data_IF_006624622396
#
_entry.id   IF_006624622396
#
_cell.length_a   1.000
_cell.length_b   1.000
_cell.length_c   1.000
_cell.angle_alpha   90.00
_cell.angle_beta   90.00
_cell.angle_gamma   90.00
#
_symmetry.space_group_name_H-M   'P 1'
#
loop_
_entity.id
_entity.type
_entity.pdbx_description
1 polymer ?
#
# COMPACT_ATOMS: atom_id res chain seq x y z
N UNK A 1 -8.95 20.49 4.12
CA UNK A 1 -7.59 20.06 4.36
C UNK A 1 -6.93 21.52 3.61
N UNK A 2 -6.06 21.72 4.74
CA UNK A 2 -5.59 22.67 4.33
C UNK A 2 -3.83 22.64 4.27
N UNK A 3 -3.66 21.38 3.62
CA UNK A 3 -2.39 20.94 3.77
C UNK A 3 -2.10 20.68 1.99
N UNK A 4 -0.72 20.98 1.62
CA UNK A 4 -0.55 20.25 0.09
C UNK A 4 -0.13 19.24 0.12
N UNK A 5 -0.98 17.60 0.66
CA UNK A 5 -0.55 16.44 0.70
C UNK A 5 -1.64 16.01 1.09
N UNK A 6 -2.51 14.67 0.32
CA UNK A 6 -3.37 13.62 0.63
C UNK A 6 -2.20 12.51 0.28
N UNK A 7 -2.11 12.12 1.90
CA UNK A 7 -1.48 10.17 1.67
C UNK A 7 -2.62 9.49 1.96
N UNK A 8 -2.34 8.10 1.00
CA UNK A 8 -3.27 6.85 1.05
C UNK A 8 -2.71 5.92 1.05
N UNK A 9 -2.38 5.28 2.35
CA UNK A 9 -1.66 4.09 2.54
C UNK A 9 -2.66 2.74 2.98
N UNK A 10 -2.01 1.73 2.56
CA UNK A 10 -2.69 1.00 3.03
C UNK A 10 -1.98 -0.69 2.18
N UNK A 11 -2.57 -1.82 2.52
CA UNK A 11 -2.47 -3.09 1.57
C UNK A 11 -2.86 -3.08 0.16
N UNK A 12 -1.76 -3.95 -0.82
CA UNK A 12 -2.36 -4.14 -2.13
C UNK A 12 -3.91 -4.84 -1.94
N UNK A 13 -4.36 -4.66 -3.38
CA UNK A 13 -5.99 -4.76 -3.47
C UNK A 13 -7.07 -3.72 -3.10
N UNK A 14 -6.50 -3.07 -1.98
CA UNK A 14 -8.04 -1.98 -1.21
C UNK A 14 -8.34 -0.91 -2.61
N UNK A 15 -7.59 -0.82 -4.16
CA UNK A 15 -8.29 0.16 -4.76
C UNK A 15 -7.91 1.40 -4.04
N UNK A 16 -6.57 1.49 -3.52
CA UNK A 16 -5.70 2.68 -3.37
C UNK A 16 -5.52 3.11 -4.91
N UNK A 17 -5.24 2.64 -6.06
CA UNK A 17 -4.24 3.64 -7.12
C UNK A 17 -5.68 4.31 -7.93
N UNK A 18 -6.86 3.50 -7.68
CA UNK A 18 -7.56 4.22 -8.57
C UNK A 18 -8.66 5.00 -7.85
N UNK A 19 -8.63 4.76 -6.11
CA UNK A 19 -9.19 6.34 -5.67
C UNK A 19 -8.74 7.35 -5.78
N UNK A 20 -6.67 7.09 -5.20
CA UNK A 20 -5.97 8.32 -5.45
C UNK A 20 -6.09 8.87 -6.72
N UNK A 21 -6.18 8.15 -7.47
CA UNK A 21 -6.19 9.00 -8.87
C UNK A 21 -7.51 10.30 -8.97
N UNK A 22 -8.82 9.67 -8.53
CA UNK A 22 -9.85 10.53 -8.59
C UNK A 22 -9.70 11.39 -7.30
N UNK A 23 -8.82 10.99 -6.42
CA UNK A 23 -8.85 12.18 -5.49
C UNK A 23 -7.79 13.62 -5.91
N UNK A 24 -6.99 12.98 -6.90
CA UNK A 24 -5.94 14.24 -7.11
C UNK A 24 -6.39 14.44 -8.55
N UNK A 25 -7.47 13.81 -9.21
CA UNK A 25 -8.16 14.88 -10.21
C UNK A 25 -9.24 15.63 -9.42
N UNK A 26 -9.79 15.52 -8.21
CA UNK A 26 -10.90 16.14 -7.47
C UNK A 26 -9.82 17.40 -7.08
N UNK A 27 -9.05 17.17 -6.45
CA UNK A 27 -7.79 18.42 -5.31
C UNK A 27 -6.95 19.25 -6.58
N UNK A 28 -7.06 19.01 -7.89
CA UNK A 28 -5.97 19.20 -9.07
C UNK A 28 -4.29 19.24 -8.86
N UNK A 29 -4.30 18.26 -7.68
CA UNK A 29 -2.99 18.20 -7.78
C UNK A 29 -2.41 16.73 -8.64
N UNK A 30 -1.33 16.52 -8.51
CA UNK A 30 -0.19 15.05 -9.11
C UNK A 30 -0.61 14.03 -8.43
N UNK A 31 -0.63 12.69 -8.71
CA UNK A 31 -0.58 11.20 -8.36
C UNK A 31 0.93 11.35 -8.55
N UNK A 32 1.45 10.73 -7.06
CA UNK A 32 2.66 10.16 -6.81
C UNK A 32 2.15 8.50 -6.04
N UNK A 33 2.51 7.39 -7.22
CA UNK A 33 2.59 6.25 -7.14
C UNK A 33 3.95 5.82 -6.71
N UNK A 34 3.86 5.28 -4.93
CA UNK A 34 4.73 4.57 -4.73
C UNK A 34 5.75 3.08 -5.77
N UNK A 35 4.60 2.52 -6.03
CA UNK A 35 4.47 1.26 -7.29
C UNK A 35 5.63 2.08 -8.39
N UNK A 36 4.91 3.08 -9.09
CA UNK A 36 5.57 3.59 -10.11
C UNK A 36 7.29 3.87 -9.77
N UNK A 37 7.58 4.34 -8.92
CA UNK A 37 8.60 4.36 -8.52
C UNK A 37 9.38 3.45 -7.93
N UNK A 38 8.99 2.35 -7.40
CA UNK A 38 9.64 1.06 -7.15
C UNK A 38 10.90 0.81 -7.64
N UNK A 39 10.99 0.60 -8.92
CA UNK A 39 11.88 0.04 -9.90
C UNK A 39 13.17 0.89 -10.31
N UNK A 40 12.65 2.66 -9.69
CA UNK A 40 13.73 3.36 -10.10
C UNK A 40 14.33 3.32 -8.50
N UNK A 41 13.66 3.11 -7.18
CA UNK A 41 14.06 3.14 -5.99
C UNK A 41 14.84 1.72 -5.53
N UNK A 42 14.48 0.99 -5.82
CA UNK A 42 15.64 -0.72 -5.82
C UNK A 42 16.66 -0.57 -6.35
N UNK A 43 16.83 -0.03 -7.51
CA UNK A 43 18.20 -0.06 -8.18
C UNK A 43 19.48 0.88 -7.17
N UNK A 44 18.88 1.71 -6.66
CA UNK A 44 19.33 2.62 -5.67
C UNK A 44 19.35 2.27 -3.79
N UNK A 45 18.61 0.99 -4.06
CA UNK A 45 17.78 1.09 -2.28
C UNK A 45 19.10 0.29 -1.71
N UNK A 46 18.53 0.18 -0.25
CA UNK A 46 19.28 -1.05 0.87
C UNK A 46 18.95 -2.43 0.26
N UNK A 47 19.73 -3.34 1.45
CA UNK A 47 19.62 -4.89 1.40
C UNK A 47 18.10 -5.44 1.25
N UNK A 48 17.42 -4.93 1.83
CA UNK A 48 15.86 -5.41 2.01
C UNK A 48 14.89 -5.08 0.85
N UNK A 49 15.03 -3.92 0.20
CA UNK A 49 14.57 -3.66 -1.32
C UNK A 49 15.22 -4.57 -2.25
N UNK A 50 16.72 -4.64 -2.33
CA UNK A 50 17.68 -5.90 -3.13
C UNK A 50 16.78 -7.29 -2.72
N UNK A 51 16.52 -7.55 -1.56
CA UNK A 51 16.54 -8.97 -1.11
C UNK A 51 14.85 -8.85 -1.74
N UNK A 52 13.89 -8.33 -1.69
CA UNK A 52 12.44 -8.45 -2.22
C UNK A 52 12.21 -8.38 -3.75
N UNK A 53 13.40 -7.60 -4.33
CA UNK A 53 13.31 -7.60 -5.95
C UNK A 53 14.29 -8.49 -6.59
N UNK A 54 15.33 -9.22 -6.06
CA UNK A 54 16.18 -9.80 -6.92
C UNK A 54 15.89 -11.53 -6.51
N UNK A 55 15.25 -11.64 -5.20
CA UNK A 55 14.86 -12.97 -4.91
C UNK A 55 13.85 -13.56 -5.83
N UNK A 56 14.48 -14.82 -6.52
CA UNK A 56 12.87 -15.56 -7.39
C UNK A 56 11.51 -15.82 -6.44
N UNK A 57 10.48 -15.46 -7.54
CA UNK A 57 9.21 -15.54 -6.66
C UNK A 57 8.91 -16.86 -5.81
N UNK A 58 9.26 -17.74 -6.27
CA UNK A 58 8.97 -19.53 -6.39
C UNK A 58 9.84 -19.24 -4.73
N UNK A 59 10.88 -18.84 -4.43
CA UNK A 59 11.87 -18.66 -3.18
C UNK A 59 11.15 -17.32 -2.26
N UNK A 60 10.92 -16.58 -2.63
CA UNK A 60 10.14 -15.57 -1.65
C UNK A 60 9.17 -16.13 -1.31
N UNK A 61 8.53 -17.15 -1.82
CA UNK A 61 6.71 -17.21 -2.05
C UNK A 61 6.73 -18.66 -0.50
N UNK A 62 7.73 -19.07 -0.85
CA UNK A 62 7.97 -20.66 0.05
C UNK A 62 8.37 -20.29 1.55
N UNK A 63 8.90 -19.27 1.54
CA UNK A 63 9.34 -18.69 2.56
C UNK A 63 8.35 -18.44 4.12
N UNK A 64 8.50 -18.76 5.47
CA UNK A 64 7.67 -18.74 6.36
C UNK A 64 6.90 -17.33 6.36
N UNK A 65 5.68 -16.87 6.26
CA UNK A 65 4.74 -15.57 6.18
C UNK A 65 5.09 -14.78 7.09
N UNK A 66 5.36 -15.02 7.80
CA UNK A 66 6.11 -13.52 9.22
C UNK A 66 7.05 -13.15 8.44
N UNK A 67 8.57 -14.08 7.99
CA UNK A 67 9.54 -13.55 7.64
C UNK A 67 8.99 -13.04 6.21
N UNK A 68 7.91 -13.03 4.96
CA UNK A 68 7.86 -12.74 3.77
C UNK A 68 7.03 -11.02 4.46
N UNK A 69 6.44 -11.09 5.10
CA UNK A 69 5.61 -9.42 5.78
C UNK A 69 6.59 -8.79 6.24
N UNK A 70 7.94 -9.24 6.77
CA UNK A 70 9.02 -8.41 7.94
C UNK A 70 9.85 -8.10 6.45
N UNK A 71 10.01 -8.71 5.56
CA UNK A 71 11.09 -8.53 4.49
C UNK A 71 10.11 -7.24 3.51
N UNK A 72 8.52 -7.05 3.69
CA UNK A 72 8.39 -6.06 3.10
C UNK A 72 8.05 -4.80 4.04
N UNK A 73 8.20 -4.67 4.86
CA UNK A 73 7.84 -3.82 6.14
C UNK A 73 9.29 -3.16 5.86
N UNK A 74 10.28 -3.95 5.59
CA UNK A 74 11.83 -3.63 5.33
C UNK A 74 11.85 -3.28 4.33
N UNK A 75 11.55 -3.06 3.27
CA UNK A 75 11.56 -2.90 2.29
C UNK A 75 11.04 -1.06 1.96
N UNK A 76 9.62 -1.27 2.46
CA UNK A 76 8.99 -0.22 2.49
C UNK A 76 9.59 1.25 3.23
N UNK A 77 10.67 0.70 4.45
CA UNK A 77 11.18 1.79 5.30
C UNK A 77 12.53 2.01 4.38
N UNK A 78 13.07 0.91 3.58
CA UNK A 78 14.44 1.61 2.77
C UNK A 78 13.73 2.68 1.55
N UNK A 79 12.67 2.34 0.87
CA UNK A 79 12.04 3.37 0.13
C UNK A 79 11.56 4.40 0.57
N UNK A 80 10.38 4.97 1.78
CA UNK A 80 10.06 5.60 2.03
C UNK A 80 11.16 7.06 2.10
N UNK A 81 12.36 7.00 2.27
CA UNK A 81 13.09 8.25 2.28
C UNK A 81 13.34 8.74 0.73
N UNK A 82 13.36 7.77 -0.34
CA UNK A 82 13.57 7.98 -1.36
C UNK A 82 11.63 8.36 -2.36
N UNK A 83 10.70 7.72 -1.44
CA UNK A 83 9.57 8.53 -1.87
C UNK A 83 9.60 10.34 -1.35
N UNK A 84 9.99 10.63 -0.21
CA UNK A 84 9.71 11.72 -0.22
C UNK A 84 10.84 12.82 -0.77
N UNK A 85 11.92 12.27 -0.81
CA UNK A 85 12.91 13.16 -1.81
C UNK A 85 11.93 13.44 -3.71
N UNK A 86 11.65 12.53 -3.74
CA UNK A 86 10.90 12.84 -5.36
C UNK A 86 9.31 13.38 -5.18
N UNK A 87 8.76 13.65 -3.55
CA UNK A 87 7.97 14.05 -3.94
C UNK A 87 7.94 15.80 -4.23
N UNK A 88 6.70 16.64 -5.21
CA UNK A 88 6.50 17.90 -5.59
C UNK A 88 5.90 18.38 -4.51
N UNK A 89 5.89 19.60 -4.28
CA UNK A 89 5.11 20.55 -3.11
C UNK A 89 4.09 20.31 -3.06
N UNK A 90 2.85 19.80 -3.98
CA UNK A 90 1.95 19.46 -3.94
C UNK A 90 1.68 17.99 -4.77
N UNK A 91 0.94 17.06 -3.53
CA UNK A 91 0.97 15.80 -4.56
C UNK A 91 -0.09 14.77 -3.50
N UNK A 92 -1.15 14.15 -4.33
CA UNK A 92 -1.88 12.68 -3.83
C UNK A 92 -0.56 11.58 -3.33
N UNK A 93 -0.32 11.31 -2.50
CA UNK A 93 0.95 10.19 -2.44
C UNK A 93 -0.02 8.69 -2.06
N UNK A 94 0.20 7.52 -2.83
CA UNK A 94 -0.25 6.36 -2.75
C UNK A 94 0.91 5.28 -2.46
N UNK A 95 0.72 4.04 -1.60
CA UNK A 95 1.00 3.43 -1.59
C UNK A 95 1.68 2.63 -0.51
N UNK A 96 1.52 0.95 -0.54
CA UNK A 96 2.04 0.25 0.28
C UNK A 96 3.40 0.49 1.17
N UNK A 97 4.19 1.33 0.77
CA UNK A 97 5.37 1.88 1.57
C UNK A 97 5.25 2.68 2.28
N UNK A 98 3.81 3.54 2.55
CA UNK A 98 3.60 4.46 3.32
C UNK A 98 3.16 3.80 5.22
N UNK A 99 4.14 3.85 6.01
CA UNK A 99 3.66 3.16 6.76
C UNK A 99 3.07 3.75 7.68
N UNK A 100 1.95 3.49 8.65
CA UNK A 100 1.94 4.63 9.64
C UNK A 100 3.09 5.18 10.67
N UNK A 101 3.70 4.26 11.19
CA UNK A 101 5.07 4.77 11.99
C UNK A 101 5.82 5.86 11.46
N UNK A 102 5.81 5.45 9.64
CA UNK A 102 6.98 6.31 9.10
C UNK A 102 6.14 7.80 8.47
N UNK A 103 4.77 7.70 8.58
CA UNK A 103 4.31 9.15 8.13
C UNK A 103 3.85 9.89 9.42
N UNK A 104 3.93 9.15 10.92
CA UNK A 104 3.58 9.62 11.98
C UNK A 104 5.16 10.73 12.70
N UNK A 105 6.27 10.40 12.11
CA UNK A 105 7.53 11.01 11.77
C UNK A 105 7.58 12.31 11.44
N UNK A 106 6.76 12.55 10.48
CA UNK A 106 6.79 13.70 9.37
C UNK A 106 5.74 14.63 10.53
N UNK A 107 5.15 16.21 10.17
CA UNK A 107 4.55 16.79 10.61
C UNK A 107 3.69 17.03 9.62
N UNK A 108 2.91 15.89 9.45
CA UNK A 108 1.65 15.80 8.75
C UNK A 108 0.47 15.71 9.39
N UNK A 109 -0.54 16.17 9.85
CA UNK A 109 -1.82 16.14 10.21
C UNK A 109 -2.56 14.97 10.03
N UNK A 110 -3.31 14.35 11.14
CA UNK A 110 -3.70 12.91 10.44
C UNK A 110 -4.86 13.31 9.62
N UNK A 111 -5.65 14.83 9.48
CA UNK A 111 -6.26 14.32 8.68
C UNK A 111 -5.86 14.42 7.28
N UNK A 112 -4.85 14.50 7.02
CA UNK A 112 -4.51 14.24 5.58
C UNK A 112 -3.92 13.22 5.07
N UNK A 113 -4.13 12.29 5.92
CA UNK A 113 -3.37 10.91 5.69
C UNK A 113 -4.49 10.38 5.89
N UNK A 114 -4.91 8.90 4.81
CA UNK A 114 -5.66 7.60 5.32
C UNK A 114 -4.98 6.00 4.75
N UNK A 115 -5.79 5.12 5.61
CA UNK A 115 -5.34 3.63 5.31
C UNK A 115 -6.31 3.11 4.70
N UNK A 116 -6.36 2.40 3.28
CA UNK A 116 -7.23 1.77 2.73
C UNK A 116 -6.46 0.24 2.70
N UNK A 117 -7.89 -0.64 3.25
CA UNK A 117 -6.86 -2.00 3.83
C UNK A 117 -8.40 -2.82 3.12
N UNK A 118 -8.07 -4.13 2.72
CA UNK A 118 -9.15 -4.86 2.09
C UNK A 118 -9.59 -6.02 2.85
N UNK A 119 -10.80 -6.24 3.48
CA UNK A 119 -10.82 -7.88 3.89
C UNK A 119 -10.64 -8.55 3.13
N UNK A 120 -9.72 -10.10 3.77
CA UNK A 120 -9.40 -10.73 3.39
C UNK A 120 -10.42 -12.07 2.19
N UNK A 121 -11.32 -11.60 2.43
CA UNK A 121 -12.66 -12.40 1.59
C UNK A 121 -12.23 -11.53 0.12
N UNK A 122 -12.41 -10.17 0.01
CA UNK A 122 -12.17 -9.44 -0.99
C UNK A 122 -10.99 -9.58 -1.95
N UNK A 123 -10.00 -9.59 -1.01
CA UNK A 123 -8.61 -9.58 -1.56
C UNK A 123 -8.45 -10.60 -2.38
N UNK A 124 -8.66 -11.91 -1.60
CA UNK A 124 -8.68 -13.26 -1.96
C UNK A 124 -9.49 -13.04 -3.81
N UNK A 125 -10.61 -12.60 -3.39
CA UNK A 125 -11.41 -12.65 -4.34
C UNK A 125 -11.09 -12.07 -5.56
N UNK A 126 -10.46 -10.63 -5.39
CA UNK A 126 -9.96 -9.79 -6.36
C UNK A 126 -8.70 -10.52 -6.85
N UNK A 127 -8.06 -11.05 -6.50
CA UNK A 127 -6.62 -11.62 -6.32
C UNK A 127 -6.61 -13.04 -7.54
N UNK A 128 -7.87 -13.71 -7.18
CA UNK A 128 -7.54 -14.56 -8.24
C UNK A 128 -8.52 -14.82 -9.45
N UNK A 129 -8.93 -13.79 -9.74
CA UNK A 129 -9.17 -13.03 -10.90
C UNK A 129 -8.42 -12.31 -12.17
N UNK A 130 -7.31 -11.59 -11.64
CA UNK A 130 -6.62 -11.25 -12.27
C UNK A 130 -5.56 -11.87 -12.92
N UNK A 131 -5.08 -11.94 -13.93
CA UNK A 131 -4.04 -12.77 -14.82
C UNK A 131 -2.97 -12.86 -14.65
N UNK A 132 -2.27 -11.41 -14.47
CA UNK A 132 -0.67 -11.69 -13.83
C UNK A 132 -0.45 -12.33 -12.46
N UNK A 133 -2.03 -12.06 -11.71
CA UNK A 133 -1.66 -12.89 -10.02
C UNK A 133 -1.44 -14.12 -10.85
N UNK A 134 -2.02 -15.06 -11.71
CA UNK A 134 -2.11 -16.19 -11.86
C UNK A 134 -1.02 -16.55 -12.19
N UNK A 135 -0.60 -15.80 -13.24
CA UNK A 135 0.98 -15.95 -14.52
C UNK A 135 2.24 -15.84 -13.29
N UNK A 136 1.85 -15.07 -12.06
CA UNK A 136 3.01 -14.81 -10.99
C UNK A 136 3.36 -16.63 -10.02
N UNK A 137 2.14 -17.18 -10.11
CA UNK A 137 2.37 -18.40 -8.78
C UNK A 137 2.38 -19.13 -10.23
N UNK A 138 2.34 -19.15 -11.46
CA UNK A 138 2.38 -20.37 -12.31
C UNK A 138 3.64 -21.01 -12.46
N UNK A 139 3.13 -22.51 -12.05
CA UNK A 139 4.48 -23.75 -11.94
C UNK A 139 4.67 -23.81 -10.56
N UNK A 140 4.52 -22.52 -9.52
CA UNK A 140 4.15 -22.81 -7.74
C UNK A 140 3.59 -23.53 -7.27
N UNK A 141 3.84 -24.68 -6.54
CA UNK A 141 2.53 -25.12 -5.78
C UNK A 141 1.19 -24.23 -5.37
N UNK A 142 -0.18 -24.69 -5.65
CA UNK A 142 -1.19 -24.43 -4.85
C UNK A 142 -1.18 -23.47 -3.78
N UNK A 143 -0.03 -24.37 -2.48
CA UNK A 143 0.60 -23.03 -1.29
C UNK A 143 0.63 -22.20 -1.51
N UNK A 144 1.68 -21.43 -2.49
CA UNK A 144 2.18 -20.48 -2.70
C UNK A 144 1.06 -19.09 -2.76
N UNK A 145 0.41 -19.33 -3.73
CA UNK A 145 -0.86 -18.26 -3.34
C UNK A 145 -1.54 -18.11 -2.33
N UNK A 146 -1.43 -19.04 -1.54
CA UNK A 146 -2.39 -19.26 -0.24
C UNK A 146 -1.48 -18.34 0.80
N UNK A 147 0.06 -18.60 0.50
CA UNK A 147 1.26 -18.14 1.62
C UNK A 147 0.91 -16.86 1.38
N UNK A 148 1.14 -15.99 -0.12
CA UNK A 148 0.91 -14.95 -0.62
C UNK A 148 -0.41 -14.06 -0.18
N UNK A 149 -1.60 -15.09 -0.59
CA UNK A 149 -2.71 -13.80 0.49
C UNK A 149 -2.53 -14.10 2.24
N UNK A 150 -2.08 -14.56 2.79
CA UNK A 150 -1.67 -14.68 4.16
C UNK A 150 -0.72 -13.75 4.34
N UNK A 151 0.29 -13.50 3.53
CA UNK A 151 0.99 -12.14 3.85
C UNK A 151 0.20 -11.19 3.53
N UNK A 152 -0.10 -10.84 2.69
CA UNK A 152 -0.79 -9.79 2.60
C UNK A 152 -2.31 -9.28 3.46
N UNK A 153 -2.61 -10.50 3.96
CA UNK A 153 -3.44 -10.36 4.66
C UNK A 153 -2.86 -9.75 6.69
N UNK A 154 -1.61 -10.71 6.54
CA UNK A 154 -1.15 -9.79 7.64
C UNK A 154 -0.70 -8.93 7.58
N UNK A 155 0.16 -8.79 6.59
CA UNK A 155 0.66 -7.15 6.24
C UNK A 155 -0.76 -5.92 6.34
N UNK A 156 -1.74 -6.33 6.15
CA UNK A 156 -2.64 -5.29 6.14
C UNK A 156 -3.29 -5.36 7.17
N UNK A 157 -3.72 -6.18 8.19
CA UNK A 157 -3.91 -6.36 9.26
C UNK A 157 -2.69 -5.53 10.16
N UNK A 158 -1.13 -5.69 10.02
CA UNK A 158 -0.81 -4.67 11.00
C UNK A 158 -0.35 -3.42 10.82
N UNK A 159 -0.21 -2.99 9.13
CA UNK A 159 -0.46 -1.78 8.81
C UNK A 159 -2.38 -0.68 9.71
N UNK A 160 -3.37 -1.65 9.40
CA UNK A 160 -4.27 -1.42 10.01
C UNK A 160 -4.54 -0.92 10.97
N UNK A 161 -4.15 -2.12 12.39
CA UNK A 161 -3.72 -2.02 13.86
C UNK A 161 -2.92 -0.07 14.11
N UNK A 162 -1.75 -0.49 13.42
CA UNK A 162 -0.71 0.89 13.58
C UNK A 162 -0.94 2.26 13.53
N UNK A 163 -1.97 2.10 12.11
CA UNK A 163 -2.73 3.50 12.18
C UNK A 163 -3.77 3.73 12.81
N UNK A 164 -4.67 2.40 13.30
CA UNK A 164 -5.59 3.47 14.35
C UNK A 164 -5.17 3.93 15.81
N UNK A 165 -4.12 2.59 16.04
CA UNK A 165 -3.24 3.35 17.02
C UNK A 165 -2.74 4.87 17.48
N UNK A 166 -2.23 5.21 15.99
CA UNK A 166 -1.72 6.70 15.56
C UNK A 166 -2.84 7.04 15.41
N UNK A 167 -4.37 7.50 15.39
CA UNK A 167 -5.18 8.19 15.18
C UNK A 167 -5.62 8.34 13.85
N UNK A 168 -4.81 7.67 13.20
CA UNK A 168 -5.18 8.04 11.56
C UNK A 168 -6.35 7.10 10.46
N UNK A 169 -7.73 7.42 10.46
CA UNK A 169 -8.53 7.10 9.64
C UNK A 169 -8.50 5.71 8.70
N UNK A 170 -8.98 4.55 8.78
CA UNK A 170 -8.80 3.65 8.11
C UNK A 170 -9.88 3.08 7.83
N UNK A 171 -10.42 2.80 6.58
CA UNK A 171 -11.28 2.24 5.69
C UNK A 171 -10.90 0.98 5.61
N UNK A 172 -11.82 -0.33 6.13
CA UNK A 172 -11.58 -1.38 5.79
C UNK A 172 -12.73 -1.60 4.35
N UNK A 173 -12.36 -2.31 3.20
CA UNK A 173 -12.56 -2.24 2.03
C UNK A 173 -13.04 -3.21 2.08
N UNK A 174 -14.40 -3.63 1.72
CA UNK A 174 -15.16 -5.03 1.52
C UNK A 174 -16.13 -5.33 0.04
N UNK A 175 -16.26 -3.94 -0.41
CA UNK A 175 -16.48 -4.29 -1.86
C UNK A 175 -18.12 -3.49 -1.35
N UNK A 176 -18.82 -3.09 -0.38
CA UNK A 176 -20.03 -2.47 0.10
C UNK A 176 -19.93 -0.88 -0.95
N UNK A 177 -18.69 -0.50 -0.60
CA UNK A 177 -19.01 0.59 -1.24
C UNK A 177 -17.75 1.12 -2.81
N UNK A 178 -18.46 2.08 -3.82
CA UNK A 178 -17.90 1.83 -4.89
C UNK A 178 -16.87 2.66 -4.77
N UNK A 179 -15.94 2.95 -5.71
CA UNK A 179 -14.06 3.47 -5.71
C UNK A 179 -14.49 5.51 -5.39
N UNK A 180 -16.09 5.69 -5.97
CA UNK A 180 -16.24 7.20 -6.31
C UNK A 180 -16.77 7.46 -4.35
N UNK A 181 -17.76 6.56 -4.04
CA UNK A 181 -17.76 6.83 -2.45
C UNK A 181 -16.56 6.96 -1.72
N UNK A 182 -15.81 5.44 -2.16
CA UNK A 182 -14.37 6.08 -1.17
C UNK A 182 -13.60 6.93 -1.37
N UNK A 183 -13.53 7.42 -2.50
CA UNK A 183 -12.34 8.69 -3.01
C UNK A 183 -13.26 10.00 -2.24
N UNK A 184 -14.64 10.32 -2.49
CA UNK A 184 -15.31 11.27 -1.20
C UNK A 184 -15.06 11.05 0.20
N UNK A 185 -15.08 9.87 0.58
CA UNK A 185 -14.49 9.65 2.23
C UNK A 185 -13.64 10.19 2.36
N UNK A 186 -12.43 9.67 1.31
CA UNK A 186 -11.34 10.12 1.53
C UNK A 186 -10.42 11.46 1.71
N UNK A 187 -11.07 12.47 0.95
CA UNK A 187 -11.34 14.17 1.31
C UNK A 187 -12.52 14.39 1.70
N UNK A 188 -13.07 13.57 2.09
CA UNK A 188 -13.96 14.10 3.49
C UNK A 188 -13.17 14.61 5.02
N UNK A 189 -13.94 15.58 4.93
CA UNK A 189 -12.97 16.15 6.70
C UNK A 189 -13.62 16.05 7.41
N UNK A 190 -14.35 14.87 8.31
CA UNK A 190 -15.07 15.50 9.38
C UNK A 190 -14.98 16.36 10.10
N UNK A 191 -15.85 17.76 10.30
CA UNK A 191 -15.93 18.71 10.79
C UNK A 191 -16.14 19.12 12.12
#
# INVERSE_FOLDING_TARGET
MNGTRVWIGGSPCAGKSTVAALVAESVGWPLYSCDDAFDRHAAVAGPAMRKVTTMPIGERLAQPVDVQVEDVVRACREQFPLILADLPPAAVVEGAALLPSLLAGLPVPPADAVWLVPTPAFQRHHYARRRWARDLTRGLPPSAFDRWMERDERFAARVAAEARDRGYRVLTVDGSFDVQTTAEWVVDSDE
#
